data_IF_521917190616
#
_entry.id   IF_521917190616
#
_cell.length_a   1.000
_cell.length_b   1.000
_cell.length_c   1.000
_cell.angle_alpha   90.00
_cell.angle_beta   90.00
_cell.angle_gamma   90.00
#
_symmetry.space_group_name_H-M   'P 1'
#
loop_
_entity.id
_entity.type
_entity.pdbx_description
1 polymer ?
#
# COMPACT_ATOMS: atom_id res chain seq x y z
N UNK A 1 -7.68 9.19 -22.17
CA UNK A 1 -6.81 9.67 -20.55
C UNK A 1 -5.84 8.97 -20.00
N UNK A 2 -4.70 9.24 -19.25
CA UNK A 2 -3.79 8.97 -19.15
C UNK A 2 -3.97 7.95 -17.69
N UNK A 3 -3.48 7.12 -17.84
CA UNK A 3 -3.46 6.12 -16.55
C UNK A 3 -2.21 6.40 -15.86
N UNK A 4 -2.22 7.18 -14.52
CA UNK A 4 -1.10 7.30 -13.44
C UNK A 4 -0.76 6.10 -12.73
N UNK A 5 -0.10 5.61 -12.34
CA UNK A 5 0.50 4.71 -11.26
C UNK A 5 -0.09 5.34 -9.48
N UNK A 6 -0.47 6.50 -9.55
CA UNK A 6 -0.82 6.86 -8.00
C UNK A 6 -2.23 6.94 -8.29
N UNK A 7 -3.23 6.79 -9.48
CA UNK A 7 -4.38 6.59 -9.55
C UNK A 7 -4.86 5.21 -9.51
N UNK A 8 -3.51 3.90 -9.71
CA UNK A 8 -3.86 2.54 -9.24
C UNK A 8 -3.67 2.40 -8.16
N UNK A 9 -2.62 3.39 -7.26
CA UNK A 9 -2.15 2.82 -6.07
C UNK A 9 -3.38 3.61 -5.37
N UNK A 10 -4.15 4.77 -5.52
CA UNK A 10 -5.25 5.03 -4.65
C UNK A 10 -6.37 4.14 -4.54
N UNK A 11 -6.66 3.80 -6.06
CA UNK A 11 -7.95 2.91 -6.36
C UNK A 11 -7.20 1.74 -5.44
N UNK A 12 -6.50 0.67 -5.57
CA UNK A 12 -6.07 -0.23 -4.80
C UNK A 12 -6.65 0.05 -3.50
N UNK A 13 -5.88 0.80 -3.00
CA UNK A 13 -6.45 1.41 -1.47
C UNK A 13 -7.70 1.42 -1.35
N UNK A 14 -8.42 2.34 -2.03
CA UNK A 14 -9.88 2.34 -1.72
C UNK A 14 -10.31 0.78 -1.77
N UNK A 15 -10.12 -0.35 -2.97
CA UNK A 15 -10.64 -1.70 -2.49
C UNK A 15 -10.10 -2.53 -1.28
N UNK A 16 -8.88 -2.13 -0.55
CA UNK A 16 -8.83 -2.37 0.58
C UNK A 16 -9.79 -2.36 1.68
N UNK A 17 -9.71 -0.80 1.32
CA UNK A 17 -10.12 -0.15 2.53
C UNK A 17 -11.59 -0.66 2.59
N UNK A 18 -12.39 -0.52 1.66
CA UNK A 18 -14.18 -0.93 1.65
C UNK A 18 -14.29 -2.35 1.14
N UNK A 19 -13.57 -3.63 1.20
CA UNK A 19 -13.67 -4.44 0.77
C UNK A 19 -12.71 -5.92 1.63
N UNK A 20 -11.68 -5.50 1.75
CA UNK A 20 -10.14 -5.91 2.26
C UNK A 20 -9.36 -6.57 1.16
N UNK A 21 -8.12 -7.38 1.93
CA UNK A 21 -7.46 -7.68 0.99
C UNK A 21 -7.59 -8.60 0.27
N UNK A 22 -8.63 -10.20 0.04
CA UNK A 22 -9.03 -10.55 -0.48
C UNK A 22 -9.29 -10.54 -2.09
N UNK A 23 -9.94 -8.76 -1.90
CA UNK A 23 -11.23 -8.62 -3.09
C UNK A 23 -10.02 -7.96 -3.76
N UNK A 24 -8.19 -7.42 -3.36
CA UNK A 24 -7.84 -6.89 -4.09
C UNK A 24 -7.04 -7.52 -4.91
N UNK A 25 -7.26 -7.08 -6.40
CA UNK A 25 -7.07 -8.47 -7.70
C UNK A 25 -6.66 -7.40 -8.49
N UNK A 26 -5.87 -7.41 -9.28
CA UNK A 26 -5.54 -6.76 -10.75
C UNK A 26 -6.91 -6.63 -11.48
N UNK A 27 -7.80 -7.70 -11.51
CA UNK A 27 -9.38 -7.86 -12.74
C UNK A 27 -9.98 -6.67 -11.73
N UNK A 28 -9.91 -6.99 -10.47
CA UNK A 28 -10.83 -6.20 -9.74
C UNK A 28 -10.21 -4.69 -9.97
N UNK A 29 -9.21 -4.40 -9.77
CA UNK A 29 -8.54 -2.99 -10.30
C UNK A 29 -8.78 -2.61 -11.56
N UNK A 30 -8.49 -3.45 -12.48
CA UNK A 30 -9.06 -2.76 -13.84
C UNK A 30 -10.25 -2.61 -14.36
N UNK A 31 -11.50 -3.25 -13.66
CA UNK A 31 -13.03 -3.10 -13.30
C UNK A 31 -12.90 -1.55 -12.83
N UNK A 32 -12.26 -1.24 -11.69
CA UNK A 32 -12.89 -0.37 -10.55
C UNK A 32 -11.96 0.92 -11.49
N UNK A 33 -11.00 0.86 -12.35
CA UNK A 33 -10.50 1.74 -12.84
C UNK A 33 -11.39 2.22 -14.61
N UNK A 34 -11.90 1.05 -14.95
CA UNK A 34 -12.52 1.23 -16.10
C UNK A 34 -11.62 0.75 -17.61
N UNK A 35 -10.29 0.12 -16.96
CA UNK A 35 -8.94 0.06 -18.36
C UNK A 35 -9.40 -1.84 -18.22
N UNK A 36 -7.94 -1.87 -19.28
CA UNK A 36 -7.97 -3.48 -19.35
C UNK A 36 -6.83 -4.00 -18.26
N UNK A 37 -6.79 -5.13 -17.88
CA UNK A 37 -5.59 -5.45 -16.80
C UNK A 37 -4.16 -5.24 -17.40
N UNK A 38 -4.05 -5.44 -18.99
CA UNK A 38 -3.00 -5.02 -19.70
C UNK A 38 -2.35 -3.54 -19.14
N UNK A 39 -3.48 -2.57 -19.16
CA UNK A 39 -3.03 -1.27 -18.67
C UNK A 39 -2.44 -1.37 -17.31
N UNK A 40 -2.98 -1.98 -16.63
CA UNK A 40 -2.30 -2.24 -15.26
C UNK A 40 -0.77 -2.68 -14.95
N UNK A 41 -0.69 -4.01 -15.86
CA UNK A 41 0.53 -4.42 -15.85
C UNK A 41 1.57 -3.86 -16.85
N UNK A 42 1.04 -2.76 -16.94
CA UNK A 42 2.19 -1.54 -17.98
C UNK A 42 2.92 -1.24 -16.80
N UNK A 43 1.94 -0.47 -15.79
CA UNK A 43 2.74 -0.15 -14.42
C UNK A 43 2.89 -0.79 -13.73
N UNK A 44 2.55 -1.84 -12.86
CA UNK A 44 3.51 -2.68 -12.53
C UNK A 44 3.23 -4.12 -13.10
N UNK A 45 4.63 -4.58 -13.15
CA UNK A 45 4.54 -6.18 -13.53
C UNK A 45 3.54 -7.40 -13.07
N UNK A 46 3.42 -7.26 -11.72
CA UNK A 46 3.17 -8.30 -11.08
C UNK A 46 1.53 -7.47 -9.95
N UNK A 47 1.03 -8.71 -9.35
CA UNK A 47 -0.04 -8.03 -8.21
C UNK A 47 1.04 -7.50 -7.10
N UNK A 48 2.52 -8.67 -7.01
CA UNK A 48 2.90 -8.47 -6.05
C UNK A 48 4.04 -7.11 -5.51
N UNK A 49 4.15 -6.11 -6.93
CA UNK A 49 4.79 -4.92 -6.94
C UNK A 49 3.22 -4.16 -6.63
N UNK A 50 2.04 -4.34 -7.17
CA UNK A 50 1.39 -3.53 -6.52
C UNK A 50 1.06 -3.43 -5.01
N UNK A 51 1.04 -4.67 -4.49
CA UNK A 51 0.77 -4.78 -2.89
C UNK A 51 2.20 -3.95 -2.29
N UNK A 52 3.57 -3.85 -2.88
CA UNK A 52 4.45 -3.40 -2.47
C UNK A 52 4.21 -1.61 -2.20
N UNK A 53 3.82 -1.02 -3.35
CA UNK A 53 3.40 0.02 -3.69
C UNK A 53 2.24 0.58 -2.94
N UNK A 54 1.43 -0.32 -2.42
CA UNK A 54 0.12 0.40 -1.66
C UNK A 54 1.03 -0.26 -0.11
N UNK A 55 1.78 -0.92 0.72
CA UNK A 55 2.33 -1.22 1.67
C UNK A 55 3.30 -0.11 1.91
N UNK A 56 3.83 0.99 0.64
CA UNK A 56 4.49 2.33 0.53
C UNK A 56 3.65 2.72 1.42
N UNK A 57 2.64 3.22 0.64
CA UNK A 57 1.65 4.83 0.70
C UNK A 57 1.25 4.51 2.25
N UNK A 58 0.79 3.16 2.76
CA UNK A 58 0.39 2.67 4.19
C UNK A 58 1.56 3.43 4.97
N UNK A 59 3.22 2.72 4.61
CA UNK A 59 3.64 3.27 5.70
C UNK A 59 4.46 4.77 5.45
N UNK A 60 3.91 5.18 4.38
CA UNK A 60 4.42 6.85 4.08
C UNK A 60 4.34 7.75 5.25
N UNK A 61 3.51 7.85 5.84
CA UNK A 61 3.49 8.85 7.82
C UNK A 61 4.52 8.00 8.37
N UNK A 62 4.86 7.16 8.62
CA UNK A 62 5.74 6.63 9.65
C UNK A 62 7.17 6.71 9.09
N UNK A 63 7.31 6.77 7.69
CA UNK A 63 8.61 6.98 7.10
C UNK A 63 8.78 8.64 7.35
N UNK A 64 7.89 9.96 7.49
CA UNK A 64 7.91 11.01 7.65
C UNK A 64 8.29 11.76 8.26
N UNK A 65 8.52 11.25 9.64
CA UNK A 65 8.28 11.44 10.88
C UNK A 65 10.30 12.15 10.84
N UNK A 66 9.46 13.24 11.41
CA UNK A 66 11.26 13.85 11.35
C UNK A 66 12.21 13.55 11.97
N UNK A 67 13.23 13.73 12.21
CA UNK A 67 14.32 13.07 12.67
C UNK A 67 14.89 14.44 14.31
N UNK A 68 14.23 14.33 15.27
CA UNK A 68 14.17 15.04 16.52
C UNK A 68 14.03 13.98 17.85
N UNK A 69 14.96 14.39 18.71
CA UNK A 69 14.80 14.14 19.83
C UNK A 69 15.77 12.88 19.88
N UNK A 70 15.78 12.34 21.54
CA UNK A 70 16.22 10.76 21.36
C UNK A 70 16.15 9.93 20.74
N UNK A 71 16.99 8.94 20.61
CA UNK A 71 16.94 7.79 19.50
C UNK A 71 15.84 6.63 20.14
N UNK A 72 15.60 6.90 21.44
CA UNK A 72 14.32 6.00 22.46
C UNK A 72 13.35 6.73 22.18
N UNK A 73 12.92 7.77 22.18
CA UNK A 73 11.92 8.82 21.73
C UNK A 73 11.81 8.61 20.42
N UNK A 74 12.65 8.08 19.21
CA UNK A 74 12.13 8.11 18.07
C UNK A 74 11.46 6.61 17.86
N UNK A 75 12.22 5.72 18.26
CA UNK A 75 11.54 4.63 18.52
C UNK A 75 9.97 4.53 19.07
N UNK A 76 9.49 5.09 19.85
CA UNK A 76 8.50 5.47 20.17
C UNK A 76 7.48 5.92 19.68
N UNK A 77 7.78 6.85 18.60
CA UNK A 77 6.98 7.51 17.71
C UNK A 77 6.86 7.02 16.56
N UNK A 78 7.77 6.21 15.81
CA UNK A 78 8.26 5.50 15.14
C UNK A 78 6.73 4.11 15.36
N UNK A 79 6.92 3.54 16.71
CA UNK A 79 5.98 2.34 16.45
C UNK A 79 4.84 2.96 17.21
N UNK A 80 4.39 3.96 17.70
CA UNK A 80 2.58 4.56 17.09
C UNK A 80 2.50 4.52 15.80
N UNK A 81 2.99 6.02 15.30
CA UNK A 81 3.15 5.76 13.99
C UNK A 81 2.48 4.81 13.40
N UNK A 82 3.71 3.72 13.14
CA UNK A 82 3.68 2.57 12.58
C UNK A 82 1.94 1.48 13.04
N UNK A 83 1.65 1.84 14.36
CA UNK A 83 0.76 0.85 14.80
C UNK A 83 -0.89 2.00 13.89
N UNK A 84 -0.23 2.96 14.22
CA UNK A 84 -1.14 4.00 13.28
C UNK A 84 -1.84 4.14 11.94
N UNK A 85 -0.82 3.79 11.10
CA UNK A 85 -0.83 3.27 9.51
C UNK A 85 -1.35 2.25 9.61
N UNK A 86 -1.31 1.19 10.05
CA UNK A 86 -1.60 -0.29 9.86
C UNK A 86 -3.32 -0.52 10.32
N UNK A 87 -3.83 0.63 11.33
CA UNK A 87 -4.93 0.62 11.65
C UNK A 87 -5.85 1.48 10.99
N UNK A 88 -5.19 2.51 10.21
CA UNK A 88 -5.97 3.13 9.38
C UNK A 88 -6.65 2.72 8.24
N UNK A 89 -5.87 1.33 7.88
CA UNK A 89 -6.63 0.55 6.37
C UNK A 89 -7.06 -0.75 6.55
N UNK A 90 -8.06 -1.35 6.44
CA UNK A 90 -8.39 -2.28 6.62
C UNK A 90 -7.65 -3.19 6.27
N UNK A 91 -7.30 -4.78 6.85
CA UNK A 91 -6.02 -5.22 6.51
C UNK A 91 -4.95 -4.95 5.99
N UNK A 92 -4.57 -3.61 6.90
CA UNK A 92 -3.03 -3.14 6.57
C UNK A 92 -1.88 -3.69 7.22
N UNK A 93 -2.01 -4.57 8.00
CA UNK A 93 -1.22 -5.28 8.58
C UNK A 93 -1.27 -6.53 8.16
N UNK A 94 -1.91 -7.30 7.72
CA UNK A 94 -1.93 -8.33 6.67
C UNK A 94 -1.42 -8.15 5.21
N UNK A 95 -1.67 -7.13 4.67
CA UNK A 95 -1.55 -6.40 3.43
C UNK A 95 0.72 -6.17 3.12
N UNK A 96 1.06 -5.33 4.57
CA UNK A 96 2.16 -5.20 5.04
C UNK A 96 3.29 -6.72 5.19
N UNK A 97 2.36 -7.23 5.59
CA UNK A 97 2.95 -8.85 5.38
C UNK A 97 2.84 -10.10 4.44
N UNK A 98 2.00 -9.66 3.92
CA UNK A 98 1.81 -10.16 2.60
C UNK A 98 2.99 -9.71 1.47
N UNK A 99 3.58 -8.31 1.39
CA UNK A 99 4.42 -7.06 0.76
C UNK A 99 5.91 -8.28 1.07
N UNK A 100 6.05 -8.26 2.24
CA UNK A 100 7.24 -8.52 2.97
C UNK A 100 7.27 -10.43 2.42
N UNK A 101 6.63 -11.09 2.59
CA UNK A 101 6.88 -12.54 2.51
C UNK A 101 6.79 -12.55 0.92
N UNK A 102 6.64 -11.75 0.00
CA UNK A 102 6.48 -11.83 -1.81
C UNK A 102 7.99 -11.16 -2.21
N UNK A 103 8.79 -10.43 -0.96
CA UNK A 103 10.21 -9.97 -1.32
C UNK A 103 10.10 -8.61 -2.00
N UNK A 104 8.58 -7.60 -1.99
CA UNK A 104 9.01 -6.45 -2.86
C UNK A 104 8.91 -5.37 -1.93
N UNK A 105 9.08 -5.33 -0.63
CA UNK A 105 9.63 -4.04 0.56
C UNK A 105 11.25 -4.66 1.00
N UNK A 106 12.33 -3.87 0.52
CA UNK A 106 13.39 -4.29 1.23
C UNK A 106 13.47 -3.96 2.57
#
# INVERSE_FOLDING_TARGET
VQLHKREIIEAATAILDNYGIVDLSMRRLARELDVTPGALYWHFASKQELLGAVADRILGPVCAEPDVGGWSERIIRIGVRLRDALRSHTDGAELVSASFAAGQSP
#
